data_IF_917080780509
#
_entry.id   IF_917080780509
#
_cell.length_a   1.000
_cell.length_b   1.000
_cell.length_c   1.000
_cell.angle_alpha   90.00
_cell.angle_beta   90.00
_cell.angle_gamma   90.00
#
_symmetry.space_group_name_H-M   'P 1'
#
loop_
_entity.id
_entity.type
_entity.pdbx_description
1 polymer ?
#
# COMPACT_ATOMS: atom_id res chain seq x y z
N UNK A 1 41.69 -25.29 -7.92
CA UNK A 1 40.47 -24.96 -6.32
C UNK A 1 39.59 -23.88 -6.72
N UNK A 2 38.75 -23.63 -7.31
CA UNK A 2 38.31 -22.17 -7.25
C UNK A 2 37.55 -21.49 -6.01
N UNK A 3 38.08 -20.16 -5.68
CA UNK A 3 37.84 -19.52 -4.04
C UNK A 3 36.68 -19.20 -4.50
N UNK A 4 35.51 -19.97 -4.08
CA UNK A 4 34.11 -19.60 -4.04
C UNK A 4 34.42 -18.34 -2.93
N UNK A 5 34.47 -16.80 -3.75
CA UNK A 5 34.50 -15.57 -2.77
C UNK A 5 32.86 -15.62 -2.74
N UNK A 6 32.27 -15.25 -0.90
CA UNK A 6 31.24 -15.30 -0.93
C UNK A 6 30.98 -14.06 -1.15
N UNK A 7 29.95 -13.13 -1.38
CA UNK A 7 29.79 -12.17 -2.31
C UNK A 7 29.69 -11.06 -0.92
N UNK A 8 30.29 -10.19 -0.55
CA UNK A 8 29.99 -9.09 0.19
C UNK A 8 29.04 -7.80 0.21
N UNK A 9 27.86 -7.63 0.45
CA UNK A 9 26.78 -7.21 0.80
C UNK A 9 26.75 -6.30 2.10
N UNK A 10 26.66 -4.85 1.93
CA UNK A 10 25.84 -4.14 3.18
C UNK A 10 24.84 -4.24 3.72
N UNK A 11 24.52 -3.68 4.67
CA UNK A 11 23.52 -3.64 5.31
C UNK A 11 23.20 -1.85 5.88
N UNK A 12 22.53 -1.18 5.93
CA UNK A 12 22.32 -0.17 6.25
C UNK A 12 23.07 0.45 8.26
N UNK A 13 23.15 -0.16 8.84
CA UNK A 13 24.10 -0.41 9.69
C UNK A 13 25.84 -0.11 9.59
N UNK A 14 25.99 -1.04 8.33
CA UNK A 14 27.21 -0.84 7.94
C UNK A 14 27.71 0.25 6.81
N UNK A 15 26.75 1.36 6.99
CA UNK A 15 26.99 2.48 5.88
C UNK A 15 26.32 3.89 6.34
N UNK A 16 26.40 5.14 6.16
CA UNK A 16 26.21 6.45 6.22
C UNK A 16 26.62 6.95 5.04
N UNK A 17 25.11 7.91 4.91
CA UNK A 17 25.42 9.11 3.69
C UNK A 17 26.26 10.17 4.50
N UNK A 18 27.25 10.33 3.12
CA UNK A 18 28.62 11.37 3.38
C UNK A 18 27.49 12.88 3.04
N UNK A 19 27.46 13.69 3.77
CA UNK A 19 26.98 14.95 3.84
C UNK A 19 28.13 15.48 2.52
N UNK A 20 27.47 16.75 1.95
CA UNK A 20 27.31 16.61 1.00
C UNK A 20 26.79 18.18 0.27
N UNK A 21 27.31 19.64 0.15
CA UNK A 21 26.75 20.69 -0.05
C UNK A 21 25.61 20.73 -1.10
N UNK A 22 24.69 21.08 -0.67
CA UNK A 22 23.37 21.13 -1.54
C UNK A 22 23.08 22.88 -1.80
N UNK A 23 22.22 23.26 -2.71
CA UNK A 23 21.50 24.71 -3.14
C UNK A 23 20.25 24.34 -2.28
N UNK A 24 19.79 23.19 -2.25
CA UNK A 24 17.85 22.90 -2.07
C UNK A 24 17.59 23.23 -0.99
N UNK A 25 16.33 24.22 -1.14
CA UNK A 25 15.75 24.25 0.21
C UNK A 25 14.97 23.59 0.70
N UNK A 26 14.46 22.73 2.21
CA UNK A 26 13.26 21.77 2.08
C UNK A 26 12.26 21.32 1.21
N UNK A 27 11.62 23.09 0.85
CA UNK A 27 10.42 23.00 0.43
C UNK A 27 10.72 22.79 -1.11
N UNK A 28 11.93 22.81 -1.40
CA UNK A 28 12.27 22.66 -2.81
C UNK A 28 12.36 21.15 -3.24
N UNK A 29 12.87 19.69 -2.43
CA UNK A 29 13.19 18.74 -2.69
C UNK A 29 11.75 17.85 -2.81
N UNK A 30 12.39 17.44 -4.25
CA UNK A 30 11.73 16.05 -5.16
C UNK A 30 11.59 14.67 -4.48
N UNK A 31 10.33 14.71 -4.01
CA UNK A 31 10.31 13.12 -3.28
C UNK A 31 9.78 12.08 -4.26
N UNK A 32 9.75 12.32 -5.45
CA UNK A 32 8.78 11.79 -6.20
C UNK A 32 10.40 10.18 -6.60
N UNK A 33 10.05 9.41 -6.65
CA UNK A 33 10.87 8.28 -6.55
C UNK A 33 10.44 6.77 -7.78
N UNK A 34 11.50 6.45 -8.34
CA UNK A 34 10.53 5.20 -9.45
C UNK A 34 11.07 3.83 -8.41
N UNK A 35 9.72 2.99 -8.07
CA UNK A 35 9.82 1.32 -7.21
C UNK A 35 10.13 0.55 -8.31
N UNK A 36 9.60 1.02 -9.80
CA UNK A 36 9.75 -0.16 -10.98
C UNK A 36 10.00 0.54 -11.79
N UNK A 37 10.26 0.00 -12.99
CA UNK A 37 10.18 0.12 -14.36
C UNK A 37 9.12 1.12 -14.90
N UNK A 38 7.55 0.43 -14.09
CA UNK A 38 6.44 1.39 -14.74
C UNK A 38 5.61 1.71 -13.40
N UNK A 39 6.21 1.84 -11.83
CA UNK A 39 5.55 2.19 -11.25
C UNK A 39 6.26 3.34 -10.01
N UNK A 40 5.95 4.28 -10.27
CA UNK A 40 6.35 5.59 -9.43
C UNK A 40 5.69 6.21 -8.30
N UNK A 41 6.37 6.37 -7.18
CA UNK A 41 5.68 6.89 -6.16
C UNK A 41 6.01 8.57 -5.58
N UNK A 42 4.53 9.39 -5.18
CA UNK A 42 5.20 10.51 -4.64
C UNK A 42 5.97 10.89 -3.68
N UNK A 43 5.91 9.82 -2.52
CA UNK A 43 6.77 9.83 -1.43
C UNK A 43 7.43 8.11 -1.07
N UNK A 44 8.80 8.28 -1.32
CA UNK A 44 9.81 6.87 -1.31
C UNK A 44 9.47 6.38 0.41
N UNK A 45 8.13 5.96 0.54
CA UNK A 45 7.70 5.00 1.12
C UNK A 45 6.49 3.89 1.06
N UNK A 46 7.07 2.49 1.52
CA UNK A 46 6.29 1.66 1.63
C UNK A 46 5.87 1.08 2.32
N UNK A 47 5.63 -0.03 2.90
CA UNK A 47 4.60 -0.84 4.17
C UNK A 47 5.06 -2.11 3.58
N UNK A 48 5.45 -2.24 5.08
CA UNK A 48 6.33 -3.84 4.86
C UNK A 48 4.64 -5.37 4.87
N UNK A 49 5.28 -6.28 3.85
CA UNK A 49 4.18 -7.30 3.49
C UNK A 49 4.20 -8.71 4.97
N UNK A 50 3.53 -7.64 5.62
CA UNK A 50 3.87 -8.20 7.58
C UNK A 50 2.15 -8.34 7.84
N UNK A 51 1.70 -9.15 8.31
CA UNK A 51 0.49 -9.57 9.50
C UNK A 51 0.77 -8.53 10.42
N UNK A 52 -1.05 -8.32 10.42
CA UNK A 52 -1.43 -6.99 11.61
C UNK A 52 -0.35 -5.68 11.24
N UNK A 53 0.57 -5.66 10.13
CA UNK A 53 0.85 -4.14 9.29
C UNK A 53 0.55 -3.52 8.61
N UNK A 54 0.40 -4.38 7.27
CA UNK A 54 -0.22 -4.18 6.17
C UNK A 54 -1.63 -4.62 5.55
N UNK A 55 -2.41 -4.15 6.16
CA UNK A 55 -3.81 -4.45 5.59
C UNK A 55 -4.75 -3.23 4.60
N UNK A 56 -5.77 -3.23 4.32
CA UNK A 56 -6.30 -2.32 3.49
C UNK A 56 -6.46 -1.12 4.18
N UNK A 57 -6.45 -0.80 5.35
CA UNK A 57 -6.75 0.24 6.02
C UNK A 57 -4.95 0.94 5.85
N UNK A 58 -4.22 0.10 5.35
CA UNK A 58 -2.36 1.03 5.66
C UNK A 58 -2.14 1.41 4.53
N UNK A 59 -2.92 0.22 3.75
CA UNK A 59 -2.54 0.49 2.42
C UNK A 59 -3.01 1.68 1.34
N UNK A 60 -4.74 1.86 2.01
CA UNK A 60 -5.32 3.28 1.78
C UNK A 60 -4.57 4.06 2.12
N UNK A 61 -4.13 4.44 3.63
CA UNK A 61 -3.50 5.47 3.85
C UNK A 61 -2.08 5.53 3.32
N UNK A 62 -1.59 4.90 3.21
CA UNK A 62 -0.29 5.23 2.56
C UNK A 62 -0.09 5.81 1.06
N UNK A 63 -1.30 5.46 0.13
CA UNK A 63 -2.00 5.40 -1.20
C UNK A 63 -2.09 6.82 -1.51
N UNK A 64 -3.17 7.21 -0.22
CA UNK A 64 -3.21 8.51 -0.33
C UNK A 64 -2.25 9.60 0.19
N UNK A 65 -0.86 9.25 1.24
CA UNK A 65 -0.25 9.63 0.94
C UNK A 65 1.34 10.49 -0.22
N UNK A 66 0.97 9.11 -0.92
CA UNK A 66 1.61 8.96 -2.00
C UNK A 66 2.75 8.76 -2.12
N UNK A 67 2.27 7.11 -1.45
CA UNK A 67 3.31 5.88 -1.11
C UNK A 67 2.78 4.69 -1.39
N UNK A 68 3.13 3.16 -0.51
CA UNK A 68 2.64 2.13 -1.58
C UNK A 68 2.21 0.93 -0.35
N UNK A 69 1.35 0.62 -0.27
CA UNK A 69 0.62 -0.70 0.72
C UNK A 69 1.56 -1.97 0.16
N UNK A 70 1.89 -2.99 0.85
CA UNK A 70 1.88 -4.24 0.28
C UNK A 70 1.34 -4.90 1.08
N UNK A 71 0.37 -5.68 1.01
CA UNK A 71 -0.87 -6.34 1.66
C UNK A 71 -0.37 -7.66 1.55
N UNK A 72 0.01 -8.19 3.26
CA UNK A 72 0.63 -9.43 3.11
C UNK A 72 -0.24 -10.97 2.97
N UNK A 73 0.71 -12.22 2.89
CA UNK A 73 -0.16 -13.16 2.27
C UNK A 73 -0.91 -14.15 3.55
N UNK A 74 -0.42 -13.66 4.84
CA UNK A 74 -0.93 -14.67 5.95
C UNK A 74 -2.37 -14.86 5.81
N UNK A 75 -3.07 -15.11 5.16
CA UNK A 75 -4.65 -15.14 4.68
C UNK A 75 -5.30 -15.88 3.67
N UNK A 76 -6.35 -16.73 3.43
CA UNK A 76 -7.12 -17.31 2.18
C UNK A 76 -6.53 -16.14 1.02
N UNK A 77 -6.74 -16.53 -0.31
CA UNK A 77 -7.12 -16.13 -1.79
C UNK A 77 -7.64 -15.01 -1.79
N UNK A 78 -9.13 -15.83 -1.07
CA UNK A 78 -10.27 -14.63 -1.17
C UNK A 78 -10.40 -13.47 -0.71
N UNK A 79 -9.71 -13.95 0.54
CA UNK A 79 -9.34 -12.62 2.01
C UNK A 79 -8.47 -11.27 1.32
N UNK A 80 -7.49 -12.05 0.87
CA UNK A 80 -6.09 -11.00 -0.05
C UNK A 80 -6.88 -10.41 -0.90
N UNK A 81 -7.54 -10.69 -2.12
CA UNK A 81 -8.28 -10.40 -2.47
C UNK A 81 -9.27 -9.49 -2.85
N UNK A 82 -10.14 -9.64 -1.56
CA UNK A 82 -10.91 -8.74 -1.21
C UNK A 82 -10.36 -7.48 -0.17
N UNK A 83 -9.42 -8.18 0.25
CA UNK A 83 -8.72 -6.51 0.91
C UNK A 83 -8.23 -5.81 -0.29
N UNK A 84 -7.62 -6.50 -1.21
CA UNK A 84 -6.93 -5.59 -2.63
C UNK A 84 -7.87 -4.79 -3.36
N UNK A 85 -8.97 -5.45 -3.43
CA UNK A 85 -10.49 -4.71 -3.70
C UNK A 85 -10.54 -3.28 -3.48
N UNK A 86 -10.95 -3.64 -1.70
CA UNK A 86 -11.06 -2.44 -1.02
C UNK A 86 -10.05 -1.20 -1.07
N UNK A 87 -9.25 -1.34 -1.16
CA UNK A 87 -8.12 -0.53 -1.50
C UNK A 87 -8.28 -0.10 -3.00
N UNK A 88 -8.48 -0.77 -4.24
CA UNK A 88 -8.44 -0.34 -5.74
C UNK A 88 -9.57 0.31 -5.68
N UNK A 89 -10.87 -0.09 -5.10
CA UNK A 89 -12.21 0.82 -4.70
C UNK A 89 -12.22 2.44 -3.92
N UNK A 90 -11.23 2.23 -3.13
CA UNK A 90 -11.20 3.47 -2.03
C UNK A 90 -10.76 4.79 -3.14
N UNK A 91 -9.57 4.02 -4.00
CA UNK A 91 -8.94 4.68 -4.52
C UNK A 91 -8.98 5.50 -5.72
N UNK A 92 -10.30 5.12 -6.33
CA UNK A 92 -11.01 5.27 -7.70
C UNK A 92 -11.77 6.36 -7.58
N UNK A 93 -12.57 6.76 -6.14
CA UNK A 93 -13.40 7.72 -6.07
C UNK A 93 -14.68 7.58 -6.79
N UNK A 94 -14.71 6.88 -7.73
CA UNK A 94 -16.01 5.67 -8.69
C UNK A 94 -16.27 4.94 -7.79
N UNK A 95 -17.38 4.91 -7.48
CA UNK A 95 -17.53 3.34 -6.98
C UNK A 95 -18.37 2.65 -8.65
N UNK A 96 -17.10 1.68 -9.11
CA UNK A 96 -16.89 1.05 -10.40
C UNK A 96 -18.01 -0.18 -10.40
N UNK A 97 -18.17 -0.61 -9.49
CA UNK A 97 -19.64 -1.59 -8.94
C UNK A 97 -20.19 -1.13 -7.75
N UNK A 98 -20.92 -0.79 -7.25
CA UNK A 98 -21.87 -0.48 -6.05
C UNK A 98 -22.57 -1.33 -6.04
N UNK A 99 -22.22 -1.76 -4.66
CA UNK A 99 -23.41 -2.40 -3.79
C UNK A 99 -24.80 -1.84 -4.02
N UNK A 100 -25.85 -2.14 -4.49
CA UNK A 100 -27.19 -2.08 -5.03
C UNK A 100 -28.10 -2.94 -3.74
N UNK A 101 -28.85 -1.88 -3.47
CA UNK A 101 -30.32 -2.42 -2.56
C UNK A 101 -31.47 -2.33 -3.47
N UNK A 102 -32.33 -3.31 -3.16
CA UNK A 102 -33.70 -2.95 -3.50
C UNK A 102 -34.93 -2.20 -2.63
N UNK A 103 -35.64 -1.49 -3.36
CA UNK A 103 -36.49 -0.86 -2.38
C UNK A 103 -37.18 -2.10 -0.84
N UNK A 104 -37.55 -2.98 -1.17
CA UNK A 104 -37.61 -4.36 -0.39
C UNK A 104 -36.48 -4.66 0.99
N UNK A 105 -35.52 -4.35 0.53
CA UNK A 105 -34.19 -4.76 1.88
C UNK A 105 -33.89 -4.12 3.32
N UNK A 106 -34.98 -5.14 3.70
CA UNK A 106 -34.31 -4.69 5.16
C UNK A 106 -33.55 -3.96 5.61
N UNK A 107 -33.63 -3.28 6.87
CA UNK A 107 -32.34 -2.52 7.58
C UNK A 107 -31.31 -3.50 8.25
N UNK A 108 -32.26 -4.72 8.31
CA UNK A 108 -31.18 -5.51 9.04
C UNK A 108 -30.01 -6.62 7.78
N UNK A 109 -30.76 -6.18 6.69
CA UNK A 109 -29.72 -7.20 5.55
C UNK A 109 -28.88 -6.15 5.06
N UNK A 110 -28.95 -4.68 5.16
CA UNK A 110 -28.67 -3.74 4.83
C UNK A 110 -27.39 -3.72 5.71
N UNK A 111 -27.30 -3.83 7.14
CA UNK A 111 -26.61 -4.00 8.01
C UNK A 111 -25.32 -4.80 7.87
N UNK A 112 -25.90 -5.87 7.31
CA UNK A 112 -25.10 -7.32 7.23
C UNK A 112 -24.38 -7.02 5.71
N UNK A 113 -24.99 -6.48 5.15
CA UNK A 113 -24.09 -5.81 3.31
C UNK A 113 -22.81 -5.01 3.85
N UNK A 114 -23.16 -3.84 4.66
CA UNK A 114 -22.55 -3.07 5.13
C UNK A 114 -20.89 -3.95 5.69
N UNK A 115 -21.55 -4.50 7.12
CA UNK A 115 -20.52 -5.41 7.72
C UNK A 115 -19.49 -6.78 6.69
N UNK A 116 -20.27 -7.32 6.29
CA UNK A 116 -19.49 -8.10 5.19
C UNK A 116 -18.50 -7.24 4.22
N UNK A 117 -19.06 -5.98 3.61
CA UNK A 117 -18.28 -5.13 2.56
C UNK A 117 -17.42 -3.86 3.12
N UNK A 118 -17.88 -3.46 4.33
CA UNK A 118 -17.05 -2.76 5.23
C UNK A 118 -16.96 -1.30 4.77
N UNK A 119 -18.54 -0.79 4.15
CA UNK A 119 -18.37 0.63 4.03
C UNK A 119 -19.10 1.06 4.79
N UNK A 120 -19.34 2.83 5.07
CA UNK A 120 -19.84 3.88 5.84
C UNK A 120 -20.00 4.61 4.82
N UNK A 121 -21.02 4.61 3.95
CA UNK A 121 -21.35 5.70 2.60
C UNK A 121 -22.79 6.50 3.65
#
# INVERSE_FOLDING_TARGET
MAQDSIPEALTFDDVLLLPAESAVLPAQVKLKTRLTSTISLNIPIMSAAMDTVTESRMAIALAHAGGIGVIHRNMSIEEQASKVNSVKRFESGLVLDPITITPDTTIGEMRRLKDKHGFSG
#
